data_IF_808899786692
#
_entry.id   IF_808899786692
#
_cell.length_a   1.000
_cell.length_b   1.000
_cell.length_c   1.000
_cell.angle_alpha   90.00
_cell.angle_beta   90.00
_cell.angle_gamma   90.00
#
_symmetry.space_group_name_H-M   'P 1'
#
loop_
_entity.id
_entity.type
_entity.pdbx_description
1 polymer ?
#
# COMPACT_ATOMS: atom_id res chain seq x y z
N UNK A 1 8.44 9.48 -16.46
CA UNK A 1 9.54 8.06 -16.34
C UNK A 1 9.34 8.21 -14.68
N UNK A 2 10.27 9.16 -13.73
CA UNK A 2 10.56 8.56 -12.68
C UNK A 2 8.55 8.74 -11.81
N UNK A 3 7.57 8.99 -11.88
CA UNK A 3 6.19 9.08 -11.78
C UNK A 3 5.96 6.97 -11.90
N UNK A 4 6.65 7.01 -12.74
CA UNK A 4 5.71 5.44 -13.68
C UNK A 4 6.22 4.06 -12.63
N UNK A 5 7.85 4.52 -13.11
CA UNK A 5 8.90 3.45 -12.02
C UNK A 5 8.29 3.14 -10.29
N UNK A 6 7.53 4.48 -10.06
CA UNK A 6 7.31 4.45 -8.34
C UNK A 6 6.57 3.71 -8.49
N UNK A 7 5.27 3.83 -9.12
CA UNK A 7 3.97 2.76 -9.30
C UNK A 7 3.98 1.31 -9.72
N UNK A 8 5.05 1.26 -10.35
CA UNK A 8 5.17 -0.42 -11.12
C UNK A 8 5.98 -1.06 -10.12
N UNK A 9 7.07 -0.49 -9.28
CA UNK A 9 7.09 -1.18 -8.19
C UNK A 9 6.47 -1.57 -7.04
N UNK A 10 5.29 -0.59 -6.46
CA UNK A 10 4.28 -0.91 -5.94
C UNK A 10 3.39 -2.24 -6.61
N UNK A 11 2.82 -1.76 -7.93
CA UNK A 11 1.84 -2.72 -8.67
C UNK A 11 2.62 -3.98 -8.44
N UNK A 12 4.08 -4.44 -8.27
CA UNK A 12 4.41 -5.82 -8.24
C UNK A 12 4.27 -6.38 -7.37
N UNK A 13 4.02 -5.62 -5.94
CA UNK A 13 3.97 -6.76 -4.67
C UNK A 13 2.52 -5.96 -3.99
N UNK A 14 1.77 -5.36 -4.32
CA UNK A 14 0.64 -4.67 -4.12
C UNK A 14 -0.42 -4.28 -5.13
N UNK A 15 -0.68 -4.59 -6.31
CA UNK A 15 -1.45 -4.64 -7.43
C UNK A 15 -2.98 -4.57 -6.57
N UNK A 16 -3.41 -5.44 -5.88
CA UNK A 16 -5.27 -5.70 -5.67
C UNK A 16 -5.12 -4.60 -4.29
N UNK A 17 -4.42 -4.05 -3.34
CA UNK A 17 -4.86 -2.77 -2.79
C UNK A 17 -4.89 -1.69 -3.66
N UNK A 18 -4.20 -1.89 -4.57
CA UNK A 18 -4.23 -0.76 -5.31
C UNK A 18 -5.40 -0.20 -6.35
N UNK A 19 -5.56 -1.19 -6.67
CA UNK A 19 -7.13 -1.50 -7.26
C UNK A 19 -8.33 -1.31 -6.67
N UNK A 20 -8.12 -1.70 -5.35
CA UNK A 20 -9.12 -1.31 -4.99
C UNK A 20 -9.32 -0.50 -4.16
N UNK A 21 -8.35 0.72 -3.66
CA UNK A 21 -8.78 1.86 -3.53
C UNK A 21 -8.90 2.94 -4.49
N UNK A 22 -8.20 2.50 -6.00
CA UNK A 22 -8.31 3.34 -7.22
C UNK A 22 -9.75 3.31 -7.03
N UNK A 23 -10.60 2.06 -7.63
CA UNK A 23 -12.03 1.81 -8.10
C UNK A 23 -12.75 2.57 -7.18
N UNK A 24 -12.66 2.67 -5.76
CA UNK A 24 -13.41 3.50 -4.96
C UNK A 24 -12.98 4.94 -4.96
N UNK A 25 -12.12 5.55 -5.15
CA UNK A 25 -11.78 6.98 -5.49
C UNK A 25 -12.37 7.32 -7.00
N UNK A 26 -12.54 6.37 -7.70
CA UNK A 26 -13.33 6.69 -8.53
C UNK A 26 -14.94 6.66 -8.76
N UNK A 27 -15.47 5.91 -7.79
CA UNK A 27 -16.80 5.56 -7.32
C UNK A 27 -17.39 6.83 -6.64
N UNK A 28 -16.59 7.83 -6.45
CA UNK A 28 -16.88 8.86 -5.66
C UNK A 28 -17.24 9.87 -6.14
N UNK A 29 -16.85 9.63 -7.46
CA UNK A 29 -16.79 11.38 -8.19
C UNK A 29 -17.88 11.04 -9.06
N UNK A 30 -18.70 9.71 -9.16
CA UNK A 30 -19.53 9.54 -10.21
C UNK A 30 -20.96 9.35 -9.64
N UNK A 31 -21.74 10.38 -9.18
CA UNK A 31 -23.65 10.02 -8.69
C UNK A 31 -24.50 9.13 -8.65
N UNK A 32 -24.08 7.53 -8.23
CA UNK A 32 -24.51 6.36 -8.24
C UNK A 32 -23.98 5.56 -7.22
N UNK A 33 -24.58 5.76 -5.67
CA UNK A 33 -25.01 4.24 -4.93
C UNK A 33 -23.54 3.49 -4.65
N UNK A 34 -22.85 4.45 -3.78
CA UNK A 34 -21.81 3.62 -2.93
C UNK A 34 -22.22 1.98 -2.67
N UNK A 35 -21.59 1.33 -3.64
CA UNK A 35 -22.08 -0.03 -3.49
C UNK A 35 -21.21 -0.26 -2.05
N UNK A 36 -21.96 -1.21 -1.20
CA UNK A 36 -21.39 -1.20 0.46
C UNK A 36 -20.54 -2.23 -0.27
N UNK A 37 -19.85 -2.00 0.64
CA UNK A 37 -18.34 -3.19 0.71
C UNK A 37 -18.49 -3.99 1.86
N UNK A 38 -18.06 -5.34 1.63
CA UNK A 38 -18.40 -6.61 2.18
C UNK A 38 -17.22 -7.13 3.06
N UNK A 39 -17.36 -7.32 4.49
CA UNK A 39 -16.39 -7.62 5.01
C UNK A 39 -15.38 -8.46 4.55
N UNK A 40 -16.16 -9.62 3.58
CA UNK A 40 -15.59 -11.04 2.38
C UNK A 40 -14.97 -10.28 1.58
N UNK A 41 -15.19 -8.96 1.06
CA UNK A 41 -14.32 -8.64 -0.22
C UNK A 41 -12.84 -8.33 -0.04
N UNK A 42 -12.99 -7.59 1.27
CA UNK A 42 -11.57 -6.82 1.94
C UNK A 42 -10.96 -8.08 2.76
N UNK A 43 -11.81 -8.84 3.60
CA UNK A 43 -10.66 -10.01 4.51
C UNK A 43 -9.06 -10.26 3.76
N UNK A 44 -9.65 -11.11 2.52
CA UNK A 44 -8.42 -11.69 1.84
C UNK A 44 -7.31 -10.35 1.76
N UNK A 45 -7.49 -9.27 1.40
CA UNK A 45 -6.87 -8.24 0.78
C UNK A 45 -6.00 -7.75 1.99
N UNK A 46 -6.78 -7.70 3.35
CA UNK A 46 -5.92 -7.37 4.73
C UNK A 46 -5.29 -8.45 5.40
N UNK A 47 -5.77 -9.53 4.58
CA UNK A 47 -4.63 -10.74 5.17
C UNK A 47 -3.26 -10.87 4.73
N UNK A 48 -3.99 -10.95 3.29
CA UNK A 48 -2.45 -10.58 2.00
C UNK A 48 -1.76 -9.76 2.15
N UNK A 49 -1.83 -8.68 2.76
CA UNK A 49 -1.03 -7.49 2.80
C UNK A 49 -0.38 -7.84 4.14
N UNK A 50 -1.22 -8.14 5.16
CA UNK A 50 -0.49 -8.16 6.67
C UNK A 50 0.74 -9.73 6.79
N UNK A 51 0.71 -10.67 5.78
CA UNK A 51 1.56 -11.48 5.79
C UNK A 51 2.75 -11.32 4.73
N UNK A 52 2.58 -10.08 3.97
CA UNK A 52 3.84 -10.37 3.12
C UNK A 52 4.58 -8.19 3.47
N UNK A 53 3.70 -7.09 3.94
CA UNK A 53 4.19 -6.11 3.79
C UNK A 53 5.46 -5.73 3.92
N UNK A 54 5.89 -6.41 4.80
CA UNK A 54 7.56 -6.42 5.16
C UNK A 54 8.07 -6.87 4.13
N UNK A 55 8.32 -7.86 3.86
CA UNK A 55 9.14 -8.71 2.72
C UNK A 55 9.55 -7.88 1.86
N UNK A 56 8.17 -7.24 1.24
CA UNK A 56 8.03 -6.68 0.26
C UNK A 56 8.85 -5.41 -0.03
N UNK A 57 8.25 -4.45 1.14
CA UNK A 57 9.02 -3.52 1.40
C UNK A 57 11.05 -3.60 1.42
N UNK A 58 11.32 -4.74 1.93
CA UNK A 58 12.51 -5.42 1.80
C UNK A 58 13.18 -5.31 0.75
N UNK A 59 12.37 -6.12 -0.40
CA UNK A 59 12.70 -6.81 -1.63
C UNK A 59 12.49 -5.25 -2.40
N UNK A 60 11.86 -4.53 -2.33
CA UNK A 60 12.13 -3.07 -3.36
C UNK A 60 13.04 -2.08 -2.88
N UNK A 61 13.27 -2.48 -1.89
CA UNK A 61 14.52 -1.31 -1.16
C UNK A 61 15.66 -2.36 -2.10
N UNK A 62 16.15 -3.84 -1.84
CA UNK A 62 16.86 -4.36 -2.48
C UNK A 62 16.96 -3.80 -3.77
N UNK A 63 15.84 -4.70 -5.03
CA UNK A 63 15.53 -3.91 -5.70
C UNK A 63 16.51 -2.56 -6.33
N UNK A 64 16.11 -1.50 -5.72
CA UNK A 64 16.37 0.05 -5.69
C UNK A 64 17.98 -0.04 -5.90
N UNK A 65 18.15 -0.94 -4.76
CA UNK A 65 20.41 -0.44 -4.26
C UNK A 65 20.97 -1.63 -5.41
N UNK A 66 20.13 -2.37 -6.15
CA UNK A 66 20.64 -3.17 -7.29
C UNK A 66 20.30 -2.75 -8.54
N UNK A 67 19.78 -2.32 -8.73
CA UNK A 67 18.99 -1.85 -10.52
C UNK A 67 19.27 -0.76 -10.92
N UNK A 68 19.71 0.76 -9.42
CA UNK A 68 19.98 1.51 -9.78
C UNK A 68 21.15 2.24 -9.76
N UNK A 69 22.43 2.52 -10.65
CA UNK A 69 23.82 3.22 -11.17
C UNK A 69 23.68 4.56 -10.30
N UNK A 70 22.68 5.25 -9.81
CA UNK A 70 22.34 6.55 -9.66
C UNK A 70 21.80 6.15 -8.11
N UNK A 71 22.39 6.08 -6.91
CA UNK A 71 21.97 5.73 -5.26
C UNK A 71 20.73 6.80 -5.15
N UNK A 72 20.97 8.24 -5.32
CA UNK A 72 20.40 9.42 -4.97
C UNK A 72 18.78 9.37 -5.60
N UNK A 73 18.98 8.94 -7.07
CA UNK A 73 17.99 9.01 -7.71
C UNK A 73 16.85 7.70 -7.49
N UNK A 74 17.60 6.15 -7.17
CA UNK A 74 17.29 4.93 -6.45
C UNK A 74 16.06 5.85 -5.34
N UNK A 75 16.81 6.14 -4.36
CA UNK A 75 16.00 6.25 -3.29
C UNK A 75 15.25 6.93 -3.32
N UNK A 76 15.00 8.06 -3.92
CA UNK A 76 13.90 9.28 -4.33
C UNK A 76 12.59 8.55 -4.58
N UNK A 77 12.90 7.25 -6.02
CA UNK A 77 11.75 6.58 -6.04
C UNK A 77 11.45 5.62 -5.38
N UNK A 78 12.18 5.28 -4.45
CA UNK A 78 11.94 4.12 -3.11
C UNK A 78 10.82 5.10 -2.35
N UNK A 79 11.29 6.33 -1.72
CA UNK A 79 10.41 6.93 -0.97
C UNK A 79 9.50 7.41 -1.09
N UNK A 80 8.99 7.44 -2.81
CA UNK A 80 8.09 8.12 -3.20
C UNK A 80 7.06 6.58 -2.94
N UNK A 81 7.56 5.68 -3.19
CA UNK A 81 6.97 4.41 -3.62
C UNK A 81 6.21 3.97 -2.11
N UNK A 82 6.90 4.14 -1.46
CA UNK A 82 7.04 3.79 0.52
C UNK A 82 5.69 4.94 0.89
N UNK A 83 6.12 6.00 0.60
CA UNK A 83 5.10 6.89 0.92
C UNK A 83 3.55 6.71 -0.41
N UNK A 84 3.52 5.86 -1.12
CA UNK A 84 2.33 6.09 -1.37
C UNK A 84 1.59 4.64 -1.19
N UNK A 85 2.62 3.81 -1.08
CA UNK A 85 1.61 2.57 -0.14
C UNK A 85 1.33 2.79 1.76
N UNK A 86 1.79 3.50 1.88
CA UNK A 86 1.51 4.42 3.21
C UNK A 86 0.04 4.66 3.13
N UNK A 87 -0.13 5.36 2.00
CA UNK A 87 -1.25 6.37 1.60
C UNK A 87 -2.20 5.54 1.07
N UNK A 88 -2.08 4.65 0.29
CA UNK A 88 -3.22 3.49 -0.10
C UNK A 88 -3.64 2.85 1.02
N UNK A 89 -2.22 1.86 1.98
CA UNK A 89 -3.16 1.53 2.96
C UNK A 89 -4.28 2.16 4.32
N UNK A 90 -3.70 3.27 4.44
CA UNK A 90 -4.91 4.30 5.03
C UNK A 90 -5.92 4.39 4.78
N UNK A 91 -5.99 4.83 3.60
CA UNK A 91 -7.32 4.43 2.81
C UNK A 91 -7.46 3.05 2.69
N UNK A 92 -7.46 2.25 2.59
CA UNK A 92 -7.83 1.02 3.13
C UNK A 92 -8.38 0.46 4.25
N UNK A 93 -8.05 1.23 5.31
CA UNK A 93 -7.80 0.88 6.52
C UNK A 93 -9.13 1.82 6.94
N UNK A 94 -9.41 2.83 6.78
CA UNK A 94 -10.54 3.79 6.75
C UNK A 94 -11.42 3.33 6.41
N UNK A 95 -11.72 2.78 4.79
CA UNK A 95 -12.69 2.18 3.86
C UNK A 95 -13.13 0.81 5.20
N UNK A 96 -12.45 0.23 6.02
CA UNK A 96 -12.70 -0.64 6.55
C UNK A 96 -13.40 -0.76 8.13
N UNK A 97 -12.78 1.03 8.18
CA UNK A 97 -14.28 1.12 10.01
C UNK A 97 -15.26 1.69 9.33
N UNK A 98 -16.10 2.14 7.76
CA UNK A 98 -17.28 2.59 7.66
C UNK A 98 -17.81 0.75 7.08
N UNK A 99 -17.25 0.21 6.91
CA UNK A 99 -17.93 -1.29 6.88
C UNK A 99 -19.21 -1.83 7.49
N UNK A 100 -20.16 -2.27 7.54
CA UNK A 100 -21.33 -3.08 8.26
C UNK A 100 -20.19 -4.47 8.70
N UNK A 101 -19.61 -4.50 10.24
CA UNK A 101 -18.74 -5.62 10.83
C UNK A 101 -17.82 -5.57 10.29
N UNK A 102 -16.83 -4.76 9.83
CA UNK A 102 -15.30 -4.46 9.36
C UNK A 102 -14.29 -4.74 10.66
N UNK A 103 -14.81 -4.04 11.99
CA UNK A 103 -13.87 -4.17 13.18
C UNK A 103 -13.80 -5.94 13.53
N UNK A 104 -14.11 -7.18 12.87
CA UNK A 104 -13.64 -8.33 12.59
C UNK A 104 -11.88 -7.78 12.24
N UNK A 105 -12.40 -7.30 11.21
CA UNK A 105 -10.54 -7.10 10.57
C UNK A 105 -9.70 -7.08 11.34
N UNK A 106 -10.09 -5.78 12.21
CA UNK A 106 -9.31 -5.38 13.21
C UNK A 106 -7.44 -5.72 13.65
N UNK A 107 -7.89 -7.44 13.89
CA UNK A 107 -7.02 -8.01 14.25
C UNK A 107 -5.88 -8.63 13.47
N UNK A 108 -6.01 -8.06 11.90
CA UNK A 108 -5.87 -8.96 10.73
C UNK A 108 -4.76 -7.33 10.05
N UNK A 109 -5.25 -5.93 10.70
CA UNK A 109 -4.88 -4.84 10.23
C UNK A 109 -3.18 -4.62 10.88
N UNK A 110 -2.73 -4.38 9.88
CA UNK A 110 -0.93 -4.01 10.28
C UNK A 110 -1.62 -2.60 10.92
N UNK A 111 -0.64 -2.40 11.86
CA UNK A 111 -0.53 -0.67 12.55
C UNK A 111 0.37 0.40 11.79
N UNK A 112 -0.73 1.29 11.41
CA UNK A 112 0.61 2.29 10.78
C UNK A 112 1.70 2.90 11.26
N UNK A 113 1.67 2.89 12.92
CA UNK A 113 3.14 2.94 13.43
C UNK A 113 4.50 2.06 12.69
N UNK A 114 3.54 0.81 12.72
CA UNK A 114 4.98 -0.33 12.35
C UNK A 114 5.28 -0.35 10.73
N UNK A 115 4.29 -0.02 9.86
CA UNK A 115 4.59 0.47 8.45
C UNK A 115 5.30 1.75 7.88
N UNK A 116 5.12 2.80 8.79
CA UNK A 116 6.29 3.60 9.03
C UNK A 116 7.38 3.68 9.85
N UNK A 117 7.10 3.31 10.34
CA UNK A 117 9.03 2.31 11.21
C UNK A 117 9.69 1.66 10.19
N UNK A 118 9.20 0.20 9.45
CA UNK A 118 10.15 -0.21 8.37
C UNK A 118 10.36 0.82 7.36
N UNK A 119 9.06 1.68 6.73
CA UNK A 119 9.45 2.91 6.13
C UNK A 119 10.85 3.95 6.14
N UNK A 120 10.73 4.47 7.53
CA UNK A 120 11.56 5.06 7.93
C UNK A 120 13.06 4.45 8.12
N UNK A 121 12.71 3.08 8.06
CA UNK A 121 14.11 1.64 8.15
C UNK A 121 14.51 2.05 6.85
N UNK A 122 14.23 1.86 5.91
CA UNK A 122 14.67 1.53 4.48
C UNK A 122 14.72 2.80 3.51
N UNK A 123 14.04 3.95 4.01
CA UNK A 123 14.28 5.16 3.51
C UNK A 123 15.52 5.99 4.14
N UNK A 124 16.17 5.54 5.11
CA UNK A 124 17.37 6.13 5.93
C UNK A 124 18.63 5.18 5.92
N UNK A 125 18.39 4.22 4.74
CA UNK A 125 19.26 3.35 4.79
C UNK A 125 20.26 4.21 3.41
N UNK A 126 21.32 4.25 3.57
CA UNK A 126 22.46 4.76 3.44
C UNK A 126 22.49 6.88 3.36
#
# INVERSE_FOLDING_TARGET
MLLFLQEELLLEHFSDLIKFVKTRASEDTTSSSERAITVSEVEPLVKDFGSRWKAAIELMHNDVITSFSNFLCGMDILRAALTQLLLYYTRLSDCIKRIVGGSSLNKDLVSISSIMYEIRKYSRTF
#
